data_IF_323898924053
#
_entry.id   IF_323898924053
#
_cell.length_a   1.000
_cell.length_b   1.000
_cell.length_c   1.000
_cell.angle_alpha   90.00
_cell.angle_beta   90.00
_cell.angle_gamma   90.00
#
_symmetry.space_group_name_H-M   'P 1'
#
loop_
_entity.id
_entity.type
_entity.pdbx_description
1 polymer ?
#
# COMPACT_ATOMS: atom_id res chain seq x y z
N UNK A 1 25.07 -10.78 2.10
CA UNK A 1 23.97 -10.14 3.78
C UNK A 1 23.41 -10.93 4.76
N UNK A 2 24.33 -11.86 4.55
CA UNK A 2 23.53 -13.13 6.11
C UNK A 2 25.16 -13.10 7.16
N UNK A 3 26.20 -12.68 6.82
CA UNK A 3 26.93 -12.98 7.98
C UNK A 3 27.22 -11.67 9.08
N UNK A 4 26.18 -10.26 8.17
CA UNK A 4 26.58 -9.10 8.83
C UNK A 4 25.19 -9.38 10.18
N UNK A 5 24.32 -9.76 9.98
CA UNK A 5 23.01 -10.42 11.21
C UNK A 5 23.33 -11.20 12.12
N UNK A 6 24.72 -12.17 11.64
CA UNK A 6 25.16 -13.07 13.03
C UNK A 6 25.78 -12.16 13.80
N UNK A 7 26.98 -11.70 13.06
CA UNK A 7 27.46 -10.09 14.04
C UNK A 7 27.26 -9.47 14.43
N UNK A 8 25.76 -9.09 14.20
CA UNK A 8 24.81 -7.91 14.66
C UNK A 8 24.18 -8.61 16.03
N UNK A 9 24.39 -9.92 15.76
CA UNK A 9 23.56 -10.69 17.00
C UNK A 9 24.49 -10.77 18.44
N UNK A 10 25.88 -11.09 17.46
CA UNK A 10 27.00 -11.34 18.48
C UNK A 10 27.16 -10.06 19.41
N UNK A 11 27.13 -8.84 18.51
CA UNK A 11 27.24 -7.82 18.80
C UNK A 11 26.48 -7.12 19.85
N UNK A 12 25.20 -7.45 19.79
CA UNK A 12 24.18 -7.15 20.54
C UNK A 12 24.24 -7.95 22.26
N UNK A 13 24.41 -9.28 22.05
CA UNK A 13 25.15 -9.58 23.29
C UNK A 13 26.25 -9.44 23.93
N UNK A 14 27.33 -8.91 23.09
CA UNK A 14 28.71 -8.43 23.87
C UNK A 14 28.58 -7.34 24.68
N UNK A 15 27.43 -6.20 24.14
CA UNK A 15 27.09 -5.58 24.59
C UNK A 15 26.15 -5.20 25.98
N UNK A 16 26.20 -6.64 26.69
CA UNK A 16 24.79 -7.11 27.16
C UNK A 16 23.37 -6.33 27.11
N UNK A 17 23.21 -6.38 26.03
CA UNK A 17 21.59 -6.05 25.41
C UNK A 17 21.21 -7.24 25.64
N UNK A 18 21.22 -8.00 25.06
CA UNK A 18 20.36 -9.46 24.71
C UNK A 18 21.47 -10.57 25.87
N UNK A 19 20.08 -11.01 26.78
CA UNK A 19 20.63 -12.39 27.38
C UNK A 19 21.35 -13.69 26.46
N UNK A 20 21.48 -14.68 26.92
CA UNK A 20 22.03 -15.60 26.82
C UNK A 20 20.59 -16.47 26.20
N UNK A 21 19.67 -16.41 26.60
CA UNK A 21 18.16 -17.10 25.92
C UNK A 21 17.25 -15.97 24.69
N UNK A 22 17.68 -14.99 24.81
CA UNK A 22 17.18 -13.75 24.09
C UNK A 22 18.00 -14.16 22.27
N UNK A 23 19.30 -14.37 22.74
CA UNK A 23 20.40 -14.64 21.89
C UNK A 23 20.17 -15.79 20.82
N UNK A 24 19.98 -16.96 21.91
CA UNK A 24 19.82 -18.10 20.96
C UNK A 24 17.97 -18.19 20.26
N UNK A 25 17.14 -17.17 20.82
CA UNK A 25 15.87 -17.16 20.07
C UNK A 25 15.97 -16.29 19.23
N UNK A 26 17.13 -15.29 19.21
CA UNK A 26 17.28 -14.64 17.82
C UNK A 26 17.74 -15.18 16.73
N UNK A 27 18.71 -16.25 16.97
CA UNK A 27 19.22 -17.37 16.10
C UNK A 27 18.42 -18.36 16.05
N UNK A 28 17.57 -18.70 16.29
CA UNK A 28 16.27 -19.97 16.26
C UNK A 28 15.24 -19.04 14.89
N UNK A 29 15.20 -17.58 14.76
CA UNK A 29 14.13 -16.68 14.55
C UNK A 29 14.94 -16.74 13.11
N UNK A 30 16.08 -16.67 12.73
CA UNK A 30 16.13 -17.02 11.64
C UNK A 30 15.53 -17.48 9.96
N UNK A 31 15.34 -16.41 9.12
CA UNK A 31 13.97 -17.32 8.35
C UNK A 31 14.65 -18.12 7.62
N UNK A 32 14.37 -19.24 7.25
CA UNK A 32 14.70 -20.09 6.15
C UNK A 32 15.29 -19.72 5.17
N UNK A 33 15.42 -20.74 4.31
CA UNK A 33 16.04 -19.99 2.79
C UNK A 33 14.81 -19.45 2.20
N UNK A 34 14.73 -18.39 1.12
CA UNK A 34 13.38 -17.36 0.54
C UNK A 34 12.78 -18.77 -0.41
N UNK A 35 13.62 -19.91 -0.68
CA UNK A 35 13.19 -20.88 -1.80
C UNK A 35 11.90 -22.10 -0.59
N UNK A 36 12.29 -22.12 0.09
CA UNK A 36 11.46 -22.87 0.80
C UNK A 36 10.90 -21.74 1.65
N UNK A 37 10.89 -20.75 1.99
CA UNK A 37 9.19 -20.38 2.44
C UNK A 37 8.71 -19.84 1.53
N UNK A 38 8.92 -19.86 0.14
CA UNK A 38 8.49 -19.34 -0.91
C UNK A 38 7.12 -20.89 -0.93
N UNK A 39 7.90 -22.18 -0.99
CA UNK A 39 7.65 -23.49 -1.43
C UNK A 39 6.35 -23.95 -0.36
N UNK A 40 6.92 -23.24 1.25
CA UNK A 40 5.84 -23.02 2.06
C UNK A 40 4.64 -22.70 2.06
N UNK A 41 4.68 -21.58 1.43
CA UNK A 41 3.62 -20.53 1.15
C UNK A 41 2.93 -21.25 0.13
N UNK A 42 3.21 -21.74 -1.32
CA UNK A 42 2.38 -22.17 -2.14
C UNK A 42 1.94 -23.81 -1.73
N UNK A 43 2.42 -23.95 -1.07
CA UNK A 43 2.01 -25.05 0.07
C UNK A 43 0.40 -25.45 0.72
N UNK A 44 0.84 -24.12 1.17
CA UNK A 44 -0.17 -23.73 2.26
C UNK A 44 -1.73 -23.13 1.74
N UNK A 45 -1.40 -22.68 0.36
CA UNK A 45 -2.30 -21.74 -0.36
C UNK A 45 -3.25 -23.07 -0.73
N UNK A 46 -2.21 -24.04 -1.70
CA UNK A 46 -3.01 -25.41 -2.32
C UNK A 46 -3.58 -25.99 -1.14
N UNK A 47 -2.70 -26.57 -0.01
CA UNK A 47 -3.97 -27.13 1.25
C UNK A 47 -5.04 -26.53 1.75
N UNK A 48 -5.31 -25.34 1.58
CA UNK A 48 -6.15 -24.18 1.63
C UNK A 48 -7.43 -24.42 0.70
N UNK A 49 -7.08 -24.13 -0.44
CA UNK A 49 -7.93 -24.60 -1.13
C UNK A 49 -8.48 -25.84 -1.53
N UNK A 50 -7.48 -26.62 -1.15
CA UNK A 50 -8.13 -28.34 -1.04
C UNK A 50 -9.17 -28.37 0.10
N UNK A 51 -8.77 -28.16 1.04
CA UNK A 51 -9.83 -28.24 2.14
C UNK A 51 -11.14 -27.13 2.20
N UNK A 52 -10.34 -26.43 1.60
CA UNK A 52 -11.93 -25.35 1.33
C UNK A 52 -13.08 -25.96 0.18
N UNK A 53 -12.50 -26.28 -0.48
CA UNK A 53 -13.39 -27.46 -1.95
C UNK A 53 -14.12 -28.93 -0.94
N UNK A 54 -13.08 -29.42 -0.47
CA UNK A 54 -13.75 -30.35 0.65
C UNK A 54 -14.76 -29.63 1.50
N UNK A 55 -14.75 -28.81 1.95
CA UNK A 55 -15.73 -28.44 2.62
C UNK A 55 -17.28 -27.85 2.08
N UNK A 56 -16.63 -27.04 1.29
CA UNK A 56 -17.41 -26.15 0.49
C UNK A 56 -18.56 -26.96 -0.35
N UNK A 57 -18.08 -28.34 -1.34
CA UNK A 57 -18.90 -29.55 -1.80
C UNK A 57 -20.05 -30.09 -1.30
N UNK A 58 -19.79 -30.62 0.44
CA UNK A 58 -20.94 -31.12 0.88
C UNK A 58 -21.89 -29.69 1.48
N UNK A 59 -21.29 -28.16 1.92
CA UNK A 59 -22.19 -27.52 2.50
C UNK A 59 -22.59 -27.09 1.46
N UNK A 60 -22.56 -27.01 -0.17
CA UNK A 60 -23.38 -26.95 -1.45
C UNK A 60 -24.51 -27.76 -1.16
N UNK A 61 -24.60 -28.90 -0.91
CA UNK A 61 -25.83 -30.22 -0.80
C UNK A 61 -26.90 -29.34 0.78
N UNK A 62 -26.49 -28.99 1.79
CA UNK A 62 -27.03 -28.31 2.23
C UNK A 62 -27.69 -26.84 2.38
N UNK A 63 -27.64 -26.70 0.68
CA UNK A 63 -28.58 -25.53 0.25
C UNK A 63 -27.62 -24.25 0.18
N UNK A 64 -27.47 -23.59 -0.83
CA UNK A 64 -26.67 -21.70 -1.29
C UNK A 64 -27.37 -20.65 -0.24
N UNK A 65 -28.09 -21.23 0.47
CA UNK A 65 -28.87 -20.02 1.69
C UNK A 65 -27.67 -18.72 1.95
N UNK A 66 -27.80 -17.85 1.78
CA UNK A 66 -27.25 -16.62 2.41
C UNK A 66 -27.26 -17.28 4.24
N UNK A 67 -28.15 -17.92 4.72
CA UNK A 67 -27.67 -18.12 6.37
C UNK A 67 -26.08 -19.32 6.08
N UNK A 68 -26.08 -20.31 5.21
CA UNK A 68 -25.34 -21.37 5.08
C UNK A 68 -23.87 -21.05 4.94
N UNK A 69 -23.71 -19.69 3.93
CA UNK A 69 -22.70 -18.96 3.74
C UNK A 69 -21.99 -18.13 4.45
N UNK A 70 -22.95 -17.51 5.44
CA UNK A 70 -22.80 -16.70 6.53
C UNK A 70 -22.55 -17.34 7.88
N UNK A 71 -22.60 -18.58 7.92
CA UNK A 71 -21.98 -19.36 9.13
C UNK A 71 -20.74 -19.75 8.59
N UNK A 72 -20.81 -20.26 7.60
CA UNK A 72 -19.50 -20.81 6.83
C UNK A 72 -18.40 -20.06 6.47
N UNK A 73 -18.79 -18.43 6.34
CA UNK A 73 -17.31 -17.33 6.48
C UNK A 73 -17.35 -16.95 7.87
N UNK A 74 -17.96 -16.97 9.09
CA UNK A 74 -17.72 -17.17 10.36
C UNK A 74 -17.09 -18.30 10.79
N UNK A 75 -17.04 -19.73 10.68
CA UNK A 75 -16.33 -20.03 11.10
C UNK A 75 -14.63 -20.47 10.24
N UNK A 76 -15.13 -20.13 8.67
CA UNK A 76 -13.44 -19.39 8.22
C UNK A 76 -12.59 -18.54 9.22
N UNK A 77 -13.74 -17.44 9.33
CA UNK A 77 -12.94 -16.31 10.11
C UNK A 77 -12.24 -16.53 11.54
N UNK A 78 -13.46 -17.55 12.07
CA UNK A 78 -12.74 -18.25 13.52
C UNK A 78 -11.69 -19.21 13.69
N UNK A 79 -11.71 -19.77 12.30
CA UNK A 79 -10.43 -20.93 12.32
C UNK A 79 -9.29 -19.82 12.06
N UNK A 80 -9.23 -18.73 11.13
CA UNK A 80 -8.16 -18.41 10.68
C UNK A 80 -7.65 -17.39 11.49
N UNK A 81 -8.17 -16.66 12.60
CA UNK A 81 -8.14 -16.34 14.08
C UNK A 81 -7.46 -17.13 14.76
N UNK A 82 -7.54 -18.12 14.95
CA UNK A 82 -7.31 -19.86 15.56
C UNK A 82 -5.33 -20.25 15.60
N UNK A 83 -5.78 -20.21 14.16
CA UNK A 83 -4.72 -20.59 12.93
C UNK A 83 -3.57 -19.44 13.54
N UNK A 84 -3.88 -17.78 13.27
CA UNK A 84 -2.54 -17.30 13.86
C UNK A 84 -2.24 -16.93 14.84
N UNK A 85 -2.42 -17.86 16.07
CA UNK A 85 -1.80 -17.83 17.50
C UNK A 85 -0.95 -19.19 17.30
N UNK A 86 -0.65 -19.98 16.20
CA UNK A 86 0.16 -20.95 16.15
C UNK A 86 1.56 -20.58 15.73
N UNK A 87 2.23 -19.23 15.36
CA UNK A 87 3.35 -18.84 14.90
C UNK A 87 4.07 -19.54 14.19
N UNK A 88 3.66 -19.65 13.04
CA UNK A 88 4.20 -20.56 11.33
C UNK A 88 4.49 -19.78 10.50
N UNK A 89 4.90 -20.22 9.78
CA UNK A 89 4.78 -19.44 8.22
C UNK A 89 3.99 -20.31 7.30
N UNK A 90 3.26 -21.75 7.39
CA UNK A 90 2.71 -22.51 7.18
C UNK A 90 1.42 -22.41 7.05
N UNK A 91 1.31 -22.26 8.61
CA UNK A 91 -0.21 -21.78 9.44
C UNK A 91 -0.65 -19.99 9.17
N UNK A 92 0.45 -19.64 9.54
CA UNK A 92 0.16 -18.05 8.73
C UNK A 92 -0.45 -17.84 7.16
N UNK A 93 -0.15 -18.63 5.73
CA UNK A 93 -0.51 -18.47 5.06
C UNK A 93 -1.63 -19.17 4.72
N UNK A 94 -2.08 -20.31 5.45
CA UNK A 94 -3.44 -20.97 5.51
C UNK A 94 -4.65 -19.85 6.40
N UNK A 95 -4.06 -19.60 7.54
CA UNK A 95 -5.11 -18.46 8.34
C UNK A 95 -5.14 -17.16 7.12
N UNK A 96 -4.39 -16.88 6.54
CA UNK A 96 -4.74 -15.95 5.19
C UNK A 96 -5.21 -16.26 4.28
N UNK A 97 -5.71 -17.34 3.71
CA UNK A 97 -6.59 -17.99 2.68
C UNK A 97 -7.86 -17.99 3.72
N UNK A 98 -8.37 -18.57 4.76
CA UNK A 98 -9.26 -18.86 5.24
C UNK A 98 -10.21 -17.40 5.69
N UNK A 99 -8.96 -16.66 6.20
CA UNK A 99 -9.68 -15.07 6.55
C UNK A 99 -10.10 -14.64 5.30
N UNK A 100 -9.64 -14.45 4.01
CA UNK A 100 -9.72 -13.83 2.98
C UNK A 100 -10.98 -14.74 2.67
N UNK A 101 -10.97 -16.09 2.10
CA UNK A 101 -12.66 -16.81 1.76
C UNK A 101 -13.75 -16.20 3.10
N UNK A 102 -13.53 -16.38 4.48
CA UNK A 102 -14.13 -15.80 5.39
C UNK A 102 -14.64 -14.36 5.55
N UNK A 103 -14.04 -14.02 5.15
CA UNK A 103 -14.61 -11.82 5.13
C UNK A 103 -15.37 -12.02 3.23
N UNK A 104 -15.00 -12.83 2.46
CA UNK A 104 -15.68 -13.05 1.50
C UNK A 104 -17.13 -13.58 1.33
N UNK A 105 -17.10 -14.95 1.67
CA UNK A 105 -18.45 -15.36 2.08
C UNK A 105 -19.13 -14.77 3.17
N UNK A 106 -18.87 -14.10 4.06
CA UNK A 106 -19.83 -13.32 5.05
C UNK A 106 -20.28 -12.05 4.12
N UNK A 107 -19.68 -11.39 3.30
CA UNK A 107 -19.86 -10.21 2.42
C UNK A 107 -21.04 -10.29 1.61
N UNK A 108 -20.58 -11.70 0.87
CA UNK A 108 -21.93 -12.31 -0.53
C UNK A 108 -23.07 -12.65 0.48
N UNK A 109 -23.08 -13.37 1.29
CA UNK A 109 -24.19 -13.74 2.35
C UNK A 109 -25.21 -12.28 2.51
N UNK A 110 -24.71 -11.39 2.78
CA UNK A 110 -25.24 -10.15 3.14
C UNK A 110 -26.19 -9.74 1.64
N UNK A 111 -25.09 -9.95 0.62
CA UNK A 111 -25.46 -9.08 -0.94
C UNK A 111 -26.88 -10.07 -1.46
N UNK A 112 -26.92 -11.55 -1.01
CA UNK A 112 -28.14 -11.72 -1.89
C UNK A 112 -29.62 -11.51 -1.27
N UNK A 113 -29.46 -10.83 0.13
CA UNK A 113 -30.68 -10.17 0.49
C UNK A 113 -31.14 -8.72 0.21
N UNK A 114 -30.92 -7.91 -0.46
CA UNK A 114 -30.55 -6.61 -0.76
C UNK A 114 -30.37 -6.48 -1.96
N UNK A 115 -30.99 -7.52 -3.55
CA UNK A 115 -30.68 -7.20 -4.39
C UNK A 115 -31.83 -6.07 -5.13
N UNK A 116 -32.91 -6.02 -4.15
CA UNK A 116 -34.35 -4.96 -4.58
C UNK A 116 -34.43 -3.56 -4.27
N UNK A 117 -34.00 -3.11 -3.00
CA UNK A 117 -33.85 -1.91 -2.36
C UNK A 117 -32.54 -1.11 -2.28
N UNK A 118 -31.78 -1.30 -2.83
CA UNK A 118 -30.66 -0.11 -2.54
C UNK A 118 -29.27 -0.35 -3.85
N UNK A 119 -28.40 0.69 -3.68
CA UNK A 119 -27.05 0.69 -4.28
C UNK A 119 -26.30 -0.38 -3.62
N UNK A 120 -26.30 -2.05 -4.24
CA UNK A 120 -25.62 -3.32 -4.07
C UNK A 120 -24.15 -3.07 -3.59
N UNK A 121 -23.36 -2.11 -4.09
CA UNK A 121 -22.28 -2.30 -4.38
C UNK A 121 -21.67 -1.53 -2.69
N UNK A 122 -22.12 -0.80 -2.52
CA UNK A 122 -22.08 0.55 -1.39
C UNK A 122 -22.44 -0.39 -0.38
N UNK A 123 -23.39 -0.97 -0.19
CA UNK A 123 -23.63 -1.71 0.85
C UNK A 123 -22.71 -3.05 1.40
N UNK A 124 -22.57 -3.88 -0.09
CA UNK A 124 -21.78 -4.48 0.07
C UNK A 124 -19.89 -4.18 0.82
N UNK A 125 -19.68 -2.96 0.54
CA UNK A 125 -18.44 -2.18 1.11
C UNK A 125 -18.55 -1.88 2.24
N UNK A 126 -19.46 -1.32 2.82
CA UNK A 126 -19.90 -0.87 3.96
C UNK A 126 -19.87 -2.06 4.69
N UNK A 127 -20.20 -3.59 4.48
CA UNK A 127 -20.32 -4.39 5.49
C UNK A 127 -18.69 -5.34 5.72
N UNK A 128 -18.36 -5.18 3.99
CA UNK A 128 -16.52 -5.27 3.70
C UNK A 128 -15.52 -4.53 4.90
N UNK A 129 -16.08 -3.21 4.81
CA UNK A 129 -15.41 -2.06 5.95
C UNK A 129 -15.45 -2.81 7.42
N UNK A 130 -17.07 -3.31 7.95
CA UNK A 130 -16.88 -4.03 9.32
C UNK A 130 -16.50 -5.26 9.64
N UNK A 131 -16.42 -5.95 8.63
CA UNK A 131 -15.78 -7.31 8.85
C UNK A 131 -14.35 -7.15 8.36
N UNK A 132 -13.79 -6.98 7.83
CA UNK A 132 -12.36 -6.53 7.60
C UNK A 132 -11.91 -5.47 8.99
N UNK A 133 -12.25 -4.27 9.05
CA UNK A 133 -12.07 -3.91 10.31
C UNK A 133 -11.94 -4.30 11.68
N UNK A 134 -13.06 -5.79 11.87
CA UNK A 134 -12.87 -6.64 12.96
C UNK A 134 -11.66 -7.72 12.64
N UNK A 135 -11.47 -7.86 11.41
CA UNK A 135 -10.41 -8.80 11.57
C UNK A 135 -8.77 -8.55 11.54
N UNK A 136 -8.85 -6.91 11.29
CA UNK A 136 -7.53 -6.33 11.89
C UNK A 136 -7.35 -6.39 13.06
N UNK A 137 -8.02 -6.44 13.93
CA UNK A 137 -7.83 -6.49 15.59
C UNK A 137 -7.24 -7.61 16.61
N UNK A 138 -7.40 -8.69 15.88
CA UNK A 138 -6.50 -10.12 16.06
C UNK A 138 -5.44 -9.96 16.15
N UNK A 139 -4.48 -10.81 17.41
CA UNK A 139 -3.03 -10.92 16.86
C UNK A 139 -2.78 -11.83 15.87
N UNK A 140 -2.39 -11.17 14.22
CA UNK A 140 -2.38 -11.93 12.95
C UNK A 140 -0.54 -11.15 12.22
N UNK A 141 -0.29 -12.01 11.14
CA UNK A 141 0.68 -11.93 10.59
C UNK A 141 1.19 -10.16 10.67
N UNK A 142 2.12 -9.94 9.74
CA UNK A 142 1.91 -8.89 9.12
C UNK A 142 1.40 -8.57 7.74
N UNK A 143 1.58 -9.87 6.99
CA UNK A 143 1.10 -9.87 5.91
C UNK A 143 -0.46 -9.91 5.78
N UNK A 144 -1.14 -10.22 7.22
CA UNK A 144 -2.58 -10.12 6.64
C UNK A 144 -3.26 -9.16 7.23
N UNK A 145 -2.38 -8.26 7.61
CA UNK A 145 -2.78 -7.26 8.39
C UNK A 145 -2.73 -6.04 6.72
N UNK A 146 -1.93 -6.25 6.35
CA UNK A 146 -1.52 -5.59 5.31
C UNK A 146 -2.39 -5.47 4.47
N UNK A 147 -2.88 -6.98 4.15
CA UNK A 147 -4.03 -7.56 3.34
C UNK A 147 -5.19 -6.88 3.57
N UNK A 148 -5.51 -6.88 4.82
CA UNK A 148 -7.10 -6.32 5.28
C UNK A 148 -7.20 -4.81 5.22
N UNK A 149 -6.08 -4.51 5.41
CA UNK A 149 -5.86 -2.94 5.37
C UNK A 149 -5.76 -2.32 4.26
N UNK A 150 -5.43 -2.91 2.57
CA UNK A 150 -5.72 -3.01 1.57
C UNK A 150 -6.88 -3.15 1.12
N UNK A 151 -7.97 -4.09 1.45
CA UNK A 151 -9.16 -4.37 1.60
C UNK A 151 -9.88 -3.24 1.96
N UNK A 152 -9.91 -3.09 3.58
CA UNK A 152 -10.56 -1.56 3.85
C UNK A 152 -10.73 -0.25 3.32
N UNK A 153 -8.89 -0.07 2.85
CA UNK A 153 -8.98 1.12 1.80
C UNK A 153 -10.03 1.10 0.77
N UNK A 154 -9.91 -0.55 -0.10
CA UNK A 154 -10.54 -0.64 -1.61
C UNK A 154 -12.08 -0.14 -1.22
N UNK A 155 -12.66 -0.88 0.17
CA UNK A 155 -14.10 -0.98 0.62
C UNK A 155 -14.52 0.67 1.11
N UNK A 156 -13.43 1.31 1.50
CA UNK A 156 -13.88 2.43 1.61
C UNK A 156 -13.61 3.96 0.34
N UNK A 157 -13.23 2.99 -0.59
CA UNK A 157 -12.94 3.86 -2.24
C UNK A 157 -14.40 3.14 -2.55
N UNK A 158 -14.81 2.70 -2.41
CA UNK A 158 -15.89 1.80 -2.98
C UNK A 158 -17.20 2.86 -2.49
N UNK A 159 -17.14 3.12 -1.25
CA UNK A 159 -18.03 3.87 -0.76
C UNK A 159 -18.05 4.89 -0.82
N UNK A 160 -17.13 5.60 -0.99
CA UNK A 160 -16.70 7.32 -1.24
C UNK A 160 -17.21 7.32 -2.60
N UNK A 161 -16.93 6.35 -3.46
CA UNK A 161 -18.00 6.50 -4.95
C UNK A 161 -16.92 7.09 -6.25
N UNK A 162 -17.29 7.46 -7.28
CA UNK A 162 -16.53 8.22 -8.48
C UNK A 162 -16.52 9.72 -8.07
N UNK A 163 -15.36 10.01 -8.93
CA UNK A 163 -15.28 11.64 -8.71
C UNK A 163 -14.37 11.96 -8.18
N UNK A 164 -14.26 13.27 -7.48
CA UNK A 164 -13.48 14.47 -6.79
C UNK A 164 -13.37 13.89 -5.09
N UNK A 165 -14.48 12.83 -4.52
CA UNK A 165 -14.42 11.82 -3.34
C UNK A 165 -12.94 11.21 -3.35
N UNK A 166 -12.98 9.85 -4.76
CA UNK A 166 -12.08 9.18 -4.33
C UNK A 166 -10.17 9.92 -4.74
N UNK A 167 -10.49 10.86 -5.54
CA UNK A 167 -9.53 11.58 -5.73
C UNK A 167 -8.95 12.24 -4.58
N UNK A 168 -9.64 12.97 -3.73
CA UNK A 168 -9.25 13.40 -2.30
C UNK A 168 -9.22 12.46 -1.69
N UNK A 169 -9.68 10.82 -1.46
CA UNK A 169 -9.14 9.80 -0.56
C UNK A 169 -7.79 9.57 -1.12
N UNK A 170 -7.22 9.47 -2.33
CA UNK A 170 -6.14 9.37 -2.92
C UNK A 170 -5.22 10.48 -2.12
N UNK A 171 -5.09 11.69 -2.07
CA UNK A 171 -4.98 12.72 -1.56
C UNK A 171 -4.35 12.31 0.03
N UNK A 172 -5.69 12.39 0.35
CA UNK A 172 -5.73 11.36 2.16
C UNK A 172 -4.73 10.27 2.30
N UNK A 173 -4.73 9.70 1.43
CA UNK A 173 -3.69 8.30 1.67
C UNK A 173 -1.96 8.83 1.38
N UNK A 174 -1.68 9.66 0.58
CA UNK A 174 -0.46 9.81 0.22
C UNK A 174 0.14 11.18 1.53
N UNK A 175 -0.70 11.90 2.04
CA UNK A 175 -0.15 12.65 3.60
C UNK A 175 -0.58 11.51 4.35
N UNK A 176 -1.48 10.60 4.59
CA UNK A 176 -1.57 10.09 5.59
C UNK A 176 0.34 8.78 6.11
N UNK A 177 0.51 8.76 4.48
CA UNK A 177 1.96 7.99 4.50
C UNK A 177 2.83 8.65 4.77
N UNK A 178 2.82 9.97 4.55
CA UNK A 178 3.60 10.86 4.86
C UNK A 178 3.67 11.22 5.92
N UNK A 179 3.01 11.23 7.04
CA UNK A 179 2.30 11.87 8.42
C UNK A 179 2.90 10.55 9.11
N UNK A 180 3.03 9.53 8.87
CA UNK A 180 3.11 8.15 9.62
C UNK A 180 4.61 7.39 9.65
N UNK A 181 5.17 8.14 8.41
CA UNK A 181 6.44 8.13 7.71
C UNK A 181 7.24 9.15 8.90
N UNK A 182 6.82 9.97 8.98
CA UNK A 182 7.46 11.46 9.61
C UNK A 182 7.63 11.01 10.95
N UNK A 183 6.24 10.54 11.69
CA UNK A 183 5.46 10.06 12.80
C UNK A 183 6.49 8.99 13.50
N UNK A 184 7.11 7.95 12.62
CA UNK A 184 7.26 6.41 12.65
C UNK A 184 7.78 6.27 14.26
N UNK A 185 9.13 7.58 14.49
CA UNK A 185 9.33 6.86 15.74
C UNK A 185 8.87 6.97 17.07
N UNK A 186 6.94 7.74 17.15
CA UNK A 186 6.29 7.63 17.82
C UNK A 186 5.74 6.78 18.06
N UNK A 187 5.22 6.14 16.83
CA UNK A 187 4.04 4.73 16.71
C UNK A 187 4.72 3.55 16.81
N UNK A 188 6.23 3.33 16.39
CA UNK A 188 7.34 2.49 16.56
C UNK A 188 6.89 1.41 18.06
N UNK A 189 7.06 2.57 18.97
CA UNK A 189 7.22 2.31 20.50
C UNK A 189 5.94 1.59 21.42
N UNK A 190 4.49 2.11 20.24
CA UNK A 190 3.26 1.67 21.16
C UNK A 190 3.35 0.60 20.76
N UNK A 191 2.16 -0.22 21.99
CA UNK A 191 1.78 -1.27 21.72
C UNK A 191 1.52 -1.90 20.27
N UNK A 192 0.42 -1.27 19.71
CA UNK A 192 -0.32 -1.31 18.30
C UNK A 192 0.91 -1.13 17.39
N UNK A 193 2.20 -0.81 16.91
CA UNK A 193 2.98 -0.30 16.35
C UNK A 193 3.03 -1.50 14.94
N UNK A 194 2.88 -2.71 15.18
CA UNK A 194 2.69 -3.39 14.23
C UNK A 194 1.59 -3.02 13.15
N UNK A 195 0.47 -3.23 14.02
CA UNK A 195 -0.82 -2.79 13.18
C UNK A 195 -0.91 -1.28 12.26
N UNK A 196 -0.03 -0.74 12.99
CA UNK A 196 0.34 1.13 11.93
C UNK A 196 1.04 0.69 11.03
N UNK A 197 2.26 0.19 11.39
CA UNK A 197 2.92 -0.12 10.21
C UNK A 197 2.70 -0.88 8.99
N UNK A 198 1.66 -1.42 9.33
CA UNK A 198 0.88 -2.88 8.35
C UNK A 198 -0.41 -2.06 7.83
N UNK A 199 -0.99 -0.79 8.20
CA UNK A 199 -1.53 0.17 7.59
C UNK A 199 -1.07 1.32 6.96
N UNK A 200 0.18 1.63 7.49
CA UNK A 200 0.87 2.31 6.56
C UNK A 200 1.27 1.91 5.24
N UNK A 201 1.52 0.55 5.06
CA UNK A 201 2.26 -0.20 4.14
C UNK A 201 0.97 0.01 3.16
N UNK A 202 -0.09 -0.90 3.33
CA UNK A 202 -1.32 -0.53 2.74
C UNK A 202 -1.68 0.68 2.12
N UNK A 203 -1.96 1.94 2.91
CA UNK A 203 -2.01 2.88 2.62
C UNK A 203 -0.81 3.44 1.13
N UNK A 204 0.49 3.11 1.62
CA UNK A 204 1.10 3.46 0.40
C UNK A 204 0.91 2.71 -0.31
N UNK A 205 0.99 1.58 -0.69
CA UNK A 205 0.40 0.66 -1.59
C UNK A 205 -0.68 1.27 -2.58
N UNK A 206 -1.84 1.46 -1.99
CA UNK A 206 -3.02 2.08 -2.21
C UNK A 206 -3.29 3.48 -2.85
N UNK A 207 -1.96 4.20 -2.24
CA UNK A 207 -1.81 5.16 -3.18
C UNK A 207 -0.58 5.54 -4.10
N UNK A 208 -0.48 4.41 -4.13
CA UNK A 208 0.75 4.40 -5.68
C UNK A 208 -0.38 3.68 -6.57
N UNK A 209 -1.12 2.68 -6.49
CA UNK A 209 -1.88 2.28 -6.94
C UNK A 209 -3.35 3.01 -7.63
N UNK A 210 -3.57 3.82 -6.85
CA UNK A 210 -4.72 4.50 -6.92
C UNK A 210 -5.25 5.41 -8.35
N UNK A 211 -3.88 6.11 -8.60
CA UNK A 211 -4.18 6.89 -10.08
C UNK A 211 -3.71 6.45 -11.14
N UNK A 212 -3.58 5.07 -11.14
CA UNK A 212 -3.51 4.02 -12.20
C UNK A 212 -5.15 3.09 -12.40
N UNK A 213 -5.65 2.86 -11.16
CA UNK A 213 -7.40 2.37 -11.66
C UNK A 213 -7.76 3.44 -11.66
N UNK A 214 -8.05 5.12 -10.43
CA UNK A 214 -8.98 5.93 -11.13
C UNK A 214 -8.49 6.19 -13.28
N UNK A 215 -7.70 6.01 -13.33
CA UNK A 215 -7.17 5.93 -15.22
C UNK A 215 -8.20 5.13 -15.56
N UNK A 216 -7.73 3.68 -15.12
CA UNK A 216 -8.47 2.38 -16.05
C UNK A 216 -9.35 2.84 -15.33
N UNK A 217 -10.46 2.97 -14.72
CA UNK A 217 -11.75 3.40 -14.96
C UNK A 217 -12.46 4.14 -14.84
N UNK A 218 -11.77 5.27 -15.65
CA UNK A 218 -11.68 6.36 -16.47
C UNK A 218 -11.86 5.75 -17.90
N UNK A 219 -11.32 5.27 -18.10
CA UNK A 219 -10.53 4.33 -19.79
C UNK A 219 -11.51 3.17 -20.13
N UNK A 220 -12.53 2.76 -19.20
CA UNK A 220 -13.92 1.99 -19.54
C UNK A 220 -15.17 3.29 -19.44
N UNK A 221 -14.93 4.60 -19.45
CA UNK A 221 -15.66 5.60 -19.66
C UNK A 221 -15.37 6.02 -20.95
N UNK A 222 -13.85 5.48 -21.75
CA UNK A 222 -13.56 5.92 -22.95
C UNK A 222 -14.37 4.69 -24.06
N UNK A 223 -14.32 3.84 -23.89
CA UNK A 223 -15.87 3.35 -24.20
C UNK A 223 -16.90 3.62 -23.99
N UNK A 224 -17.67 4.34 -23.19
CA UNK A 224 -19.32 4.48 -22.98
C UNK A 224 -19.03 5.66 -23.65
N UNK A 225 -17.76 6.85 -23.60
CA UNK A 225 -17.92 8.09 -24.39
C UNK A 225 -17.99 7.82 -26.03
N UNK A 226 -17.63 6.87 -26.50
CA UNK A 226 -17.71 6.69 -28.24
C UNK A 226 -18.85 6.41 -28.14
N UNK A 227 -20.29 5.86 -27.28
CA UNK A 227 -21.48 5.95 -27.56
C UNK A 227 -22.02 7.42 -26.69
N UNK A 228 -21.22 8.22 -26.42
CA UNK A 228 -22.12 9.78 -27.01
C UNK A 228 -22.66 10.27 -25.73
N UNK A 229 -22.34 9.62 -24.37
CA UNK A 229 -23.08 10.68 -23.31
C UNK A 229 -22.35 10.95 -22.31
N UNK A 230 -21.03 11.03 -22.30
CA UNK A 230 -20.16 11.81 -21.19
C UNK A 230 -19.29 12.71 -21.63
N UNK A 231 -18.73 13.82 -21.66
CA UNK A 231 -17.77 14.37 -21.85
C UNK A 231 -16.49 14.46 -21.03
N UNK A 232 -15.44 13.57 -21.85
CA UNK A 232 -14.23 13.47 -21.65
C UNK A 232 -12.68 14.19 -20.73
N UNK A 233 -13.13 14.83 -19.81
CA UNK A 233 -12.50 16.44 -19.72
C UNK A 233 -12.58 16.48 -18.20
N UNK A 234 -12.76 15.59 -17.65
CA UNK A 234 -11.97 15.63 -15.89
C UNK A 234 -10.82 15.54 -15.69
N UNK A 235 -9.63 16.42 -16.07
CA UNK A 235 -8.45 15.93 -15.45
C UNK A 235 -8.42 15.15 -13.80
N UNK A 236 -7.29 14.60 -13.54
CA UNK A 236 -7.14 14.18 -12.03
C UNK A 236 -6.74 15.72 -11.22
N UNK A 237 -7.41 16.52 -11.12
CA UNK A 237 -7.17 17.96 -11.28
C UNK A 237 -7.10 17.98 -9.73
N UNK A 238 -7.75 17.22 -8.44
CA UNK A 238 -7.98 17.30 -7.39
C UNK A 238 -6.57 16.57 -6.79
N UNK A 239 -6.82 15.02 -7.33
CA UNK A 239 -5.59 14.34 -6.69
C UNK A 239 -4.27 15.79 -7.39
N UNK A 240 -3.86 16.18 -8.55
CA UNK A 240 -2.70 16.70 -8.68
C UNK A 240 -2.68 17.66 -7.89
N UNK A 241 -3.43 18.92 -7.89
CA UNK A 241 -2.80 19.92 -6.64
C UNK A 241 -3.00 19.02 -5.43
N UNK A 242 -3.42 18.31 -5.12
CA UNK A 242 -3.79 17.90 -3.60
C UNK A 242 -2.57 17.58 -3.30
N UNK A 243 -1.92 16.20 -4.32
CA UNK A 243 -0.75 15.44 -3.93
C UNK A 243 0.78 16.93 -4.05
N UNK A 244 0.31 17.84 -4.79
CA UNK A 244 1.74 18.85 -4.92
C UNK A 244 1.60 19.62 -3.63
N UNK A 245 0.53 19.85 -2.85
CA UNK A 245 0.29 20.45 -1.68
C UNK A 245 0.88 19.47 -0.84
N UNK A 246 0.65 18.13 -0.34
CA UNK A 246 1.34 17.07 0.52
C UNK A 246 3.21 17.31 0.44
N UNK A 247 2.88 17.28 -1.45
CA UNK A 247 4.48 17.21 -1.90
C UNK A 247 5.67 18.41 -1.28
N UNK A 248 4.92 19.74 -0.89
CA UNK A 248 5.88 20.80 -0.23
C UNK A 248 5.44 21.10 1.08
N UNK A 249 4.55 20.38 1.34
CA UNK A 249 4.04 20.53 3.10
C UNK A 249 5.30 19.43 3.43
N UNK A 250 5.92 18.42 2.91
CA UNK A 250 6.58 17.41 3.29
C UNK A 250 7.65 17.85 3.00
N UNK A 251 8.11 18.54 1.85
CA UNK A 251 9.46 18.96 1.08
C UNK A 251 9.75 20.39 2.72
N UNK A 252 8.89 20.87 2.95
CA UNK A 252 8.94 21.97 4.02
C UNK A 252 9.06 21.47 5.66
N UNK A 253 8.76 20.63 6.02
CA UNK A 253 8.74 19.79 6.98
C UNK A 253 10.66 19.65 6.91
N UNK A 254 10.77 17.98 6.26
CA UNK A 254 12.06 17.55 6.19
C UNK A 254 13.29 18.98 6.27
N UNK A 255 13.10 19.83 5.45
CA UNK A 255 13.79 20.80 5.45
C UNK A 255 14.09 21.80 6.81
N UNK A 256 13.35 21.69 7.38
CA UNK A 256 12.93 22.84 8.87
C UNK A 256 14.30 23.35 9.04
N UNK A 257 15.46 22.06 9.00
CA UNK A 257 16.61 22.15 9.60
C UNK A 257 18.10 22.34 9.06
N UNK A 258 17.43 23.16 7.46
CA UNK A 258 18.30 23.31 6.79
C UNK A 258 18.47 24.68 6.58
N UNK A 259 20.13 25.50 5.57
CA UNK A 259 19.77 26.61 4.83
C UNK A 259 18.69 27.39 3.93
N UNK A 260 18.64 28.61 4.12
CA UNK A 260 16.89 29.08 3.20
C UNK A 260 17.36 28.63 1.86
N UNK A 261 18.48 29.05 1.48
CA UNK A 261 19.27 28.57 -0.27
C UNK A 261 18.19 27.31 -0.61
N UNK A 262 18.98 25.89 0.44
CA UNK A 262 18.73 24.97 -0.24
C UNK A 262 17.06 24.32 -0.11
N UNK A 263 16.84 25.12 0.85
CA UNK A 263 14.99 24.99 0.80
C UNK A 263 14.26 25.71 -0.16
N UNK A 264 14.93 27.10 -0.99
CA UNK A 264 14.37 27.29 -1.92
C UNK A 264 14.65 26.59 -2.61
N UNK A 265 15.68 25.61 -3.42
CA UNK A 265 15.93 25.25 -4.48
C UNK A 265 15.22 23.88 -4.46
N UNK A 266 15.16 23.49 -3.34
CA UNK A 266 13.87 22.36 -3.47
C UNK A 266 12.85 22.37 -3.45
N UNK A 267 12.33 24.01 -3.55
CA UNK A 267 10.65 24.35 -3.82
C UNK A 267 10.78 24.87 -4.79
N UNK A 268 11.68 25.13 -5.95
CA UNK A 268 11.72 25.20 -6.93
C UNK A 268 11.52 23.80 -7.77
N UNK A 269 12.28 23.44 -7.26
CA UNK A 269 12.53 21.88 -8.10
C UNK A 269 11.23 21.41 -7.64
N UNK A 270 10.52 21.23 -6.75
CA UNK A 270 9.01 20.57 -6.38
C UNK A 270 8.04 21.33 -7.08
N UNK A 271 8.35 23.04 -6.99
CA UNK A 271 7.46 23.05 -8.11
C UNK A 271 7.33 23.39 -9.97
N UNK A 272 8.72 23.02 -10.52
CA UNK A 272 8.61 22.51 -11.73
C UNK A 272 8.30 21.02 -11.98
N UNK A 273 8.73 19.63 -10.66
CA UNK A 273 8.39 18.77 -10.96
C UNK A 273 6.87 18.43 -10.71
N UNK A 274 5.68 19.46 -9.92
CA UNK A 274 4.37 19.55 -10.38
C UNK A 274 3.89 20.26 -11.09
N UNK A 275 4.45 21.21 -12.26
CA UNK A 275 4.46 21.84 -13.04
C UNK A 275 4.45 20.36 -14.55
N UNK A 276 5.19 20.01 -14.24
CA UNK A 276 5.55 18.93 -15.59
C UNK A 276 5.14 17.76 -15.52
N UNK A 277 4.33 17.47 -14.23
CA UNK A 277 3.74 15.92 -14.28
C UNK A 277 2.49 16.34 -13.68
N UNK A 278 2.06 17.11 -13.81
CA UNK A 278 0.47 17.95 -13.67
C UNK A 278 -0.67 16.68 -14.58
N UNK A 279 -0.27 16.14 -15.83
CA UNK A 279 -1.17 15.39 -16.61
C UNK A 279 -0.60 13.72 -15.60
N UNK A 280 0.47 13.66 -15.14
CA UNK A 280 0.22 12.41 -14.42
C UNK A 280 0.54 12.31 -13.32
N UNK A 281 -0.54 12.39 -12.55
CA UNK A 281 -0.74 12.73 -10.67
C UNK A 281 0.02 11.55 -10.16
N UNK A 282 0.30 10.54 -10.20
CA UNK A 282 0.96 9.02 -10.39
C UNK A 282 2.24 9.40 -9.94
N UNK A 283 2.85 10.07 -10.72
CA UNK A 283 4.61 10.33 -9.93
C UNK A 283 4.97 11.55 -9.15
N UNK A 284 4.02 12.70 -9.00
CA UNK A 284 3.77 13.35 -7.77
C UNK A 284 3.29 12.60 -6.91
N UNK A 285 2.73 11.76 -6.12
CA UNK A 285 2.01 10.63 -5.29
C UNK A 285 3.59 9.41 -5.44
N UNK A 286 4.41 9.11 -6.28
CA UNK A 286 5.30 8.21 -5.93
C UNK A 286 6.69 8.99 -5.30
N UNK A 287 6.69 10.42 -5.76
CA UNK A 287 7.87 11.16 -5.09
C UNK A 287 7.11 11.59 -3.77
N UNK A 288 6.26 11.90 -3.61
CA UNK A 288 5.96 11.97 -1.88
C UNK A 288 6.23 10.80 -0.97
N UNK A 289 5.75 9.57 -1.61
CA UNK A 289 5.82 7.88 -1.37
C UNK A 289 7.05 7.79 -0.83
N UNK A 290 8.07 8.24 -2.22
CA UNK A 290 9.62 7.46 -1.73
C UNK A 290 10.13 8.46 -0.35
N UNK A 291 10.51 10.05 -1.24
CA UNK A 291 10.05 10.82 0.23
C UNK A 291 10.36 10.79 1.59
N UNK A 292 8.96 10.34 1.80
CA UNK A 292 8.04 9.57 2.89
C UNK A 292 9.03 8.51 3.52
N UNK A 293 9.15 7.71 2.78
CA UNK A 293 9.44 6.14 3.05
C UNK A 293 11.10 5.98 2.97
N UNK A 294 11.92 7.42 2.53
CA UNK A 294 13.16 6.92 2.82
C UNK A 294 13.66 7.23 3.73
N UNK A 295 13.07 8.69 4.05
CA UNK A 295 13.03 9.39 5.59
C UNK A 295 13.27 8.20 6.69
N UNK A 296 11.89 7.10 6.52
CA UNK A 296 11.14 6.86 7.63
C UNK A 296 12.21 5.34 7.64
N UNK A 297 13.25 5.01 6.79
CA UNK A 297 13.99 3.55 6.45
C UNK A 297 13.42 2.61 5.67
N UNK A 298 11.88 3.21 5.53
CA UNK A 298 11.00 1.52 4.99
C UNK A 298 11.40 1.45 3.69
N UNK A 299 12.49 0.27 3.18
CA UNK A 299 12.88 -0.02 1.98
C UNK A 299 11.88 -0.82 0.94
N UNK A 300 10.58 -1.40 1.74
CA UNK A 300 9.91 -2.43 1.06
C UNK A 300 8.84 -1.08 0.22
N UNK A 301 8.11 0.39 1.28
CA UNK A 301 7.44 1.32 0.73
C UNK A 301 8.39 2.09 -0.64
N UNK A 302 9.81 2.50 -0.02
CA UNK A 302 10.56 3.07 -1.09
C UNK A 302 10.74 2.28 -2.51
N UNK A 303 10.77 0.87 -2.56
CA UNK A 303 10.79 0.07 -3.70
C UNK A 303 9.51 0.22 -4.31
N UNK A 304 8.59 -0.16 -3.79
CA UNK A 304 7.20 -0.08 -4.61
C UNK A 304 6.77 1.34 -5.35
N UNK A 305 7.53 2.20 -4.09
CA UNK A 305 7.19 3.67 -4.94
C UNK A 305 8.11 4.17 -6.44
N UNK A 306 9.38 3.30 -6.36
CA UNK A 306 10.66 3.38 -7.40
C UNK A 306 9.58 2.72 -8.55
N UNK A 307 9.20 1.21 -8.08
CA UNK A 307 8.55 0.53 -9.28
C UNK A 307 7.32 1.29 -9.76
N UNK A 308 6.60 2.01 -8.83
CA UNK A 308 5.63 2.67 -9.47
C UNK A 308 5.59 3.92 -10.61
N UNK A 309 6.81 4.25 -9.84
CA UNK A 309 7.53 5.60 -10.89
C UNK A 309 7.58 5.42 -12.32
N UNK A 310 8.35 3.76 -11.84
CA UNK A 310 8.74 3.31 -13.50
C UNK A 310 7.51 3.15 -14.18
N UNK A 311 6.32 2.49 -13.91
CA UNK A 311 5.40 2.41 -13.85
C UNK A 311 4.48 3.28 -14.69
N UNK A 312 4.78 4.59 -13.88
CA UNK A 312 4.18 5.77 -14.22
C UNK A 312 4.94 6.28 -15.38
N UNK A 313 6.29 6.46 -15.26
CA UNK A 313 6.93 6.99 -16.82
C UNK A 313 6.55 6.16 -18.04
N UNK A 314 6.51 4.90 -17.86
CA UNK A 314 6.07 3.94 -18.72
C UNK A 314 4.80 4.21 -19.60
N UNK A 315 3.92 4.56 -18.60
CA UNK A 315 2.55 4.99 -19.09
C UNK A 315 2.61 6.07 -19.67
N UNK A 316 3.13 7.62 -18.68
CA UNK A 316 3.05 8.68 -19.19
C UNK A 316 4.23 8.81 -20.67
N UNK A 317 4.58 8.17 -21.23
CA UNK A 317 5.51 7.69 -22.86
C UNK A 317 4.33 7.33 -23.63
N UNK A 318 3.50 6.08 -23.28
CA UNK A 318 2.58 5.68 -24.06
C UNK A 318 1.08 6.71 -24.19
N UNK A 319 0.94 7.38 -23.40
CA UNK A 319 -0.40 8.19 -23.91
C UNK A 319 -0.21 8.94 -25.24
N UNK A 320 -0.87 8.68 -26.15
CA UNK A 320 -0.82 9.13 -27.60
C UNK A 320 -1.03 11.12 -27.67
N UNK A 321 -1.93 11.56 -26.66
CA UNK A 321 -2.06 12.65 -27.05
C UNK A 321 -1.43 13.76 -27.36
N UNK A 322 0.00 13.45 -26.75
CA UNK A 322 0.96 14.73 -26.66
C UNK A 322 2.23 14.28 -27.88
N UNK A 323 2.58 15.02 -28.55
CA UNK A 323 3.78 14.98 -29.12
C UNK A 323 5.07 14.34 -28.28
N UNK A 324 6.33 13.21 -28.79
CA UNK A 324 6.87 12.96 -28.50
C UNK A 324 8.28 13.81 -28.23
N UNK A 325 8.41 14.93 -29.06
CA UNK A 325 9.17 15.94 -28.67
C UNK A 325 8.57 16.61 -26.98
N UNK A 326 7.42 17.29 -27.31
CA UNK A 326 7.19 17.44 -25.66
C UNK A 326 7.53 16.81 -24.43
N UNK A 327 7.53 15.39 -24.65
CA UNK A 327 7.24 14.27 -23.65
C UNK A 327 8.98 14.31 -23.47
N UNK A 328 9.71 14.26 -24.30
CA UNK A 328 11.15 13.84 -24.13
C UNK A 328 11.51 15.19 -23.17
N UNK A 329 11.17 16.11 -24.20
CA UNK A 329 11.13 17.79 -23.09
C UNK A 329 11.01 17.58 -20.98
N UNK A 330 9.97 17.30 -21.20
CA UNK A 330 9.71 16.81 -19.66
C UNK A 330 10.47 16.00 -18.97
N UNK A 331 11.00 14.47 -19.66
CA UNK A 331 11.59 14.14 -19.11
C UNK A 331 13.09 14.67 -18.96
N UNK A 332 13.22 15.26 -19.85
CA UNK A 332 14.94 16.20 -19.61
C UNK A 332 14.99 17.02 -18.43
N UNK A 333 13.75 17.68 -18.83
CA UNK A 333 13.27 18.73 -17.45
C UNK A 333 13.79 17.82 -16.02
N UNK A 334 13.04 17.11 -15.72
CA UNK A 334 12.63 16.31 -14.90
C UNK A 334 14.26 15.51 -14.49
N UNK A 335 14.83 14.72 -15.01
CA UNK A 335 16.80 14.41 -14.72
C UNK A 335 17.03 15.91 -14.65
N UNK A 336 16.80 16.92 -15.49
CA UNK A 336 17.85 17.75 -15.04
C UNK A 336 17.57 18.40 -13.27
N UNK A 337 16.28 18.56 -13.15
CA UNK A 337 15.69 18.85 -12.31
C UNK A 337 16.60 18.13 -10.53
N UNK A 338 16.67 16.83 -11.40
CA UNK A 338 17.03 15.84 -10.21
C UNK A 338 18.79 16.04 -10.08
N UNK A 339 18.97 16.40 -11.05
CA UNK A 339 20.75 16.81 -11.51
C UNK A 339 20.86 18.19 -10.47
N UNK A 340 19.99 19.16 -10.83
CA UNK A 340 20.15 20.21 -10.23
C UNK A 340 20.18 20.19 -8.35
N UNK A 341 19.13 19.66 -7.55
CA UNK A 341 19.01 18.52 -6.58
C UNK A 341 20.59 18.35 -6.02
N UNK A 342 20.63 16.90 -6.74
CA UNK A 342 22.00 16.64 -6.47
C UNK A 342 23.44 17.54 -6.78
N UNK A 343 23.12 18.38 -7.37
CA UNK A 343 24.51 19.46 -7.47
C UNK A 343 24.40 20.27 -6.34
N UNK A 344 23.42 20.75 -5.96
CA UNK A 344 23.17 21.68 -4.75
C UNK A 344 23.58 20.76 -3.14
N UNK A 345 23.36 19.88 -3.36
CA UNK A 345 23.58 18.73 -2.03
C UNK A 345 25.18 18.35 -2.29
N UNK A 346 25.51 18.13 -3.27
CA UNK A 346 26.93 18.03 -3.30
C UNK A 346 27.55 19.45 -2.53
N UNK A 347 27.68 20.76 -3.36
CA UNK A 347 28.12 21.87 -3.27
C UNK A 347 27.46 22.36 -1.39
N UNK A 348 27.08 21.64 -0.83
CA UNK A 348 26.65 21.88 0.40
C UNK A 348 27.39 21.35 1.96
N UNK A 349 27.81 19.50 1.35
CA UNK A 349 28.30 19.14 2.26
C UNK A 349 30.14 18.43 1.05
N UNK A 350 30.77 19.60 1.37
CA UNK A 350 32.23 19.71 1.13
C UNK A 350 33.52 18.23 2.10
N UNK A 351 32.78 18.07 3.00
CA UNK A 351 33.39 17.30 3.86
C UNK A 351 33.45 15.51 3.40
N UNK A 352 33.09 15.28 2.24
CA UNK A 352 33.86 13.66 1.74
C UNK A 352 34.18 13.63 0.53
N UNK A 353 35.24 14.64 0.90
CA UNK A 353 36.25 14.38 -0.33
C UNK A 353 37.92 14.74 0.40
N UNK A 354 38.15 13.85 1.43
CA UNK A 354 39.47 13.54 1.65
C UNK A 354 39.70 12.15 1.59
#
# INVERSE_FOLDING_TARGET
MRATEAELVDVLRERGIVDAAGHAALLARRPGPWWLMLLQGLAAWFASLLIMSAVSLPLAGFGTTALVRGVAGALLCATAIWLFRRDGLFTNQMALAFSLAGQGLLVWALGDRWDLVFDNQRQLAGFGVLVTGAMLLPRASRLHRVVCGLILIFDVGVLVGTGPGVEALGVALAAGVAWSCVTRPRWTAHPRGGLLGALMLAAGVAALALPAILRLARGDAWAAAFVGHAGFAGGMGWLATGSALVLFALGAYLLRGVSQRLRLTVAVVALLWVLAFQAAPGLIVAAIVFLAAFQASQRTLAAFALLAAVLYVGEFYYLMDVSLLHKSGLLALGGVALLAVRSGLRRLNPGDVS
#
